data_IF_810988904911
#
_entry.id   IF_810988904911
#
_cell.length_a   1.000
_cell.length_b   1.000
_cell.length_c   1.000
_cell.angle_alpha   90.00
_cell.angle_beta   90.00
_cell.angle_gamma   90.00
#
_symmetry.space_group_name_H-M   'P 1'
#
loop_
_entity.id
_entity.type
_entity.pdbx_description
1 polymer ?
#
# COMPACT_ATOMS: atom_id res chain seq x y z
N UNK A 1 -32.75 106.09 -4.40
CA UNK A 1 -33.87 105.81 -4.54
C UNK A 1 -34.38 104.72 -4.82
N UNK A 2 -35.62 103.87 -3.35
CA UNK A 2 -36.09 102.79 -3.62
C UNK A 2 -36.10 101.82 -4.53
N UNK A 3 -36.19 100.51 -3.84
CA UNK A 3 -36.84 98.87 -4.02
C UNK A 3 -36.86 98.47 -5.63
N UNK A 4 -36.25 97.22 -5.91
CA UNK A 4 -37.06 96.28 -6.29
C UNK A 4 -36.79 94.64 -6.07
N UNK A 5 -37.61 94.02 -5.06
CA UNK A 5 -37.37 92.79 -4.55
C UNK A 5 -37.76 91.90 -5.87
N UNK A 6 -36.53 90.72 -5.67
CA UNK A 6 -37.10 89.22 -5.41
C UNK A 6 -36.70 88.32 -4.88
N UNK A 7 -37.15 87.46 -4.24
CA UNK A 7 -36.44 85.98 -3.24
C UNK A 7 -36.00 84.91 -4.27
N UNK A 8 -34.83 84.21 -4.08
CA UNK A 8 -34.15 83.05 -4.53
C UNK A 8 -33.87 82.16 -3.35
N UNK A 9 -34.90 81.36 -2.56
CA UNK A 9 -34.28 80.51 -1.77
C UNK A 9 -33.96 79.15 -2.19
N UNK A 10 -32.37 78.63 -1.94
CA UNK A 10 -31.46 77.52 -1.55
C UNK A 10 -30.17 77.71 -1.15
N UNK A 11 -29.63 76.35 -0.64
CA UNK A 11 -29.80 75.36 -0.01
C UNK A 11 -28.73 74.99 1.07
N UNK A 12 -29.06 74.39 1.71
CA UNK A 12 -27.78 73.90 3.06
C UNK A 12 -27.09 72.52 1.66
N UNK A 13 -26.03 72.40 2.06
CA UNK A 13 -25.36 70.93 1.45
C UNK A 13 -25.50 69.67 2.35
N UNK A 14 -26.77 69.14 1.83
CA UNK A 14 -26.64 68.07 2.07
C UNK A 14 -25.43 67.09 2.13
N UNK A 15 -25.28 66.50 3.19
CA UNK A 15 -23.80 65.38 3.34
C UNK A 15 -24.12 64.15 2.73
N UNK A 16 -23.72 64.09 1.94
CA UNK A 16 -23.94 62.65 1.20
C UNK A 16 -23.18 61.53 2.07
N UNK A 17 -24.00 60.79 2.75
CA UNK A 17 -23.94 59.74 3.86
C UNK A 17 -22.98 58.67 2.36
N UNK A 18 -22.19 58.22 1.88
CA UNK A 18 -21.77 57.11 1.57
C UNK A 18 -22.21 56.00 2.16
N UNK A 19 -23.41 55.15 1.33
CA UNK A 19 -23.76 54.17 2.01
C UNK A 19 -22.43 53.12 1.67
N UNK A 20 -21.71 52.13 2.03
CA UNK A 20 -21.31 50.99 1.81
C UNK A 20 -22.37 50.21 1.73
N UNK A 21 -21.93 49.70 0.77
CA UNK A 21 -22.76 47.89 -0.04
C UNK A 21 -21.85 47.59 0.86
N UNK A 22 -22.46 46.45 1.95
CA UNK A 22 -22.19 45.59 2.27
C UNK A 22 -22.26 44.43 1.35
N UNK A 23 -21.88 44.07 0.43
CA UNK A 23 -21.23 42.92 -0.27
C UNK A 23 -21.87 41.72 0.73
N UNK A 24 -22.87 41.40 0.51
CA UNK A 24 -22.72 39.98 1.49
C UNK A 24 -22.13 38.58 0.59
N UNK A 25 -21.19 38.16 1.58
CA UNK A 25 -20.39 37.24 1.14
C UNK A 25 -21.57 36.01 1.28
N UNK A 26 -22.17 36.05 -0.28
CA UNK A 26 -22.92 34.62 -0.67
C UNK A 26 -22.14 33.61 -0.18
N UNK A 27 -22.70 32.99 0.92
CA UNK A 27 -22.32 31.34 1.40
C UNK A 27 -21.54 30.29 0.12
N UNK A 28 -20.47 29.94 -0.24
CA UNK A 28 -20.89 28.93 -1.19
C UNK A 28 -21.21 28.01 -0.73
N UNK A 29 -21.97 27.28 -1.91
CA UNK A 29 -22.78 26.21 -1.53
C UNK A 29 -21.75 24.94 -0.96
N UNK A 30 -21.83 24.40 0.31
CA UNK A 30 -21.57 23.85 0.85
C UNK A 30 -20.96 22.43 0.11
N UNK A 31 -19.80 22.41 0.02
CA UNK A 31 -19.18 21.09 -0.88
C UNK A 31 -20.03 20.13 -0.34
N UNK A 32 -20.42 19.47 -1.38
CA UNK A 32 -20.87 17.88 -1.10
C UNK A 32 -20.23 17.24 0.19
N UNK A 33 -18.62 17.29 0.18
CA UNK A 33 -17.91 16.71 1.38
C UNK A 33 -18.13 17.51 2.59
N UNK A 34 -18.25 18.48 2.81
CA UNK A 34 -18.82 18.79 4.17
C UNK A 34 -20.06 18.38 4.56
N UNK A 35 -20.40 17.67 4.06
CA UNK A 35 -21.46 16.59 4.31
C UNK A 35 -21.78 15.30 5.05
N UNK A 36 -20.37 14.85 4.00
CA UNK A 36 -20.05 13.81 4.55
C UNK A 36 -19.16 13.48 6.20
N UNK A 37 -19.75 12.56 6.99
CA UNK A 37 -19.12 12.32 8.11
C UNK A 37 -17.78 11.85 8.59
N UNK A 38 -16.97 12.80 9.20
CA UNK A 38 -15.62 12.29 9.49
C UNK A 38 -14.99 10.83 9.18
N UNK A 39 -15.60 10.39 9.94
CA UNK A 39 -15.26 8.35 9.81
C UNK A 39 -15.30 8.05 8.32
N UNK A 40 -16.64 8.45 7.36
CA UNK A 40 -16.65 7.82 5.94
C UNK A 40 -15.68 8.76 5.55
N UNK A 41 -15.43 9.93 5.51
CA UNK A 41 -14.63 10.14 4.99
C UNK A 41 -12.68 9.80 5.01
N UNK A 42 -12.59 9.41 6.21
CA UNK A 42 -11.40 8.82 6.49
C UNK A 42 -11.34 7.72 6.00
N UNK A 43 -12.15 6.61 6.10
CA UNK A 43 -12.47 5.13 5.34
C UNK A 43 -12.37 5.65 3.55
N UNK A 44 -13.44 6.27 3.23
CA UNK A 44 -12.76 6.71 1.89
C UNK A 44 -11.22 7.16 1.21
N UNK A 45 -10.99 7.93 2.23
CA UNK A 45 -9.18 8.54 1.80
C UNK A 45 -8.64 7.48 2.06
N UNK A 46 -8.69 6.33 3.20
CA UNK A 46 -7.88 4.77 3.21
C UNK A 46 -7.99 3.90 2.39
N UNK A 47 -9.00 4.45 1.72
CA UNK A 47 -9.12 2.61 0.19
C UNK A 47 -8.46 3.31 -0.85
N UNK A 48 -8.51 5.18 -1.12
CA UNK A 48 -7.57 5.44 -1.87
C UNK A 48 -5.95 5.55 -1.77
N UNK A 49 -6.21 5.76 -0.34
CA UNK A 49 -3.93 5.56 -0.15
C UNK A 49 -3.97 4.48 0.07
N UNK A 50 -4.38 3.58 -0.08
CA UNK A 50 -4.25 1.79 -0.62
C UNK A 50 -3.60 1.83 -2.11
N UNK A 51 -4.55 2.05 -2.90
CA UNK A 51 -4.52 2.24 -4.10
C UNK A 51 -3.34 3.53 -4.89
N UNK A 52 -3.55 4.61 -4.61
CA UNK A 52 -2.23 5.87 -4.73
C UNK A 52 -1.98 6.82 -4.01
N UNK A 53 -0.51 6.60 -3.06
CA UNK A 53 -0.14 7.65 -2.72
C UNK A 53 -0.02 9.46 -3.09
N UNK A 54 -0.31 9.38 -4.59
CA UNK A 54 -0.59 10.74 -5.45
C UNK A 54 -1.59 11.11 -5.51
N UNK A 55 -2.98 10.41 -5.41
CA UNK A 55 -4.33 10.84 -4.86
C UNK A 55 -4.03 11.45 -3.30
N UNK A 56 -3.80 10.57 -2.67
CA UNK A 56 -3.44 11.64 -1.24
C UNK A 56 -3.26 12.59 -0.84
N UNK A 57 -1.69 12.64 -1.57
CA UNK A 57 -1.04 14.17 -1.95
C UNK A 57 -1.86 15.18 -2.73
N UNK A 58 -2.42 14.77 -3.09
CA UNK A 58 -3.48 15.55 -3.88
C UNK A 58 -4.62 16.18 -3.11
N UNK A 59 -5.83 14.80 -2.65
CA UNK A 59 -6.26 15.32 -1.56
C UNK A 59 -6.23 16.52 0.02
N UNK A 60 -4.71 15.86 -0.11
CA UNK A 60 -4.09 16.69 1.01
C UNK A 60 -3.69 18.04 0.87
N UNK A 61 -4.03 18.58 -0.46
CA UNK A 61 -3.35 19.85 -1.01
C UNK A 61 -4.66 20.58 -1.48
N UNK A 62 -6.08 19.50 -1.56
CA UNK A 62 -7.02 20.14 -2.43
C UNK A 62 -8.08 21.06 -1.14
N UNK A 63 -8.74 20.97 -0.19
CA UNK A 63 -9.10 21.57 0.85
C UNK A 63 -8.13 21.15 2.16
N UNK A 64 -9.45 21.99 3.56
CA UNK A 64 -8.99 21.68 4.49
C UNK A 64 -9.74 20.41 5.45
N UNK A 65 -10.84 20.12 4.83
CA UNK A 65 -11.13 18.89 5.76
C UNK A 65 -10.07 17.52 5.64
N UNK A 66 -10.04 17.32 3.77
CA UNK A 66 -9.31 16.78 3.53
C UNK A 66 -7.86 16.18 3.91
N UNK A 67 -7.01 17.52 3.90
CA UNK A 67 -6.16 18.04 4.92
C UNK A 67 -5.73 16.96 5.98
N UNK A 68 -6.99 17.44 7.04
CA UNK A 68 -7.37 16.97 8.27
C UNK A 68 -7.74 15.36 8.65
N UNK A 69 -8.61 15.10 7.32
CA UNK A 69 -8.93 13.76 7.24
C UNK A 69 -7.50 12.91 7.13
N UNK A 70 -6.53 13.39 6.13
CA UNK A 70 -5.60 12.63 5.58
C UNK A 70 -4.29 12.10 6.82
N UNK A 71 -4.54 13.09 7.33
CA UNK A 71 -3.74 12.88 8.59
C UNK A 71 -4.00 12.02 9.26
N UNK A 72 -4.65 11.40 9.62
CA UNK A 72 -5.42 9.71 10.18
C UNK A 72 -4.70 9.21 10.39
N UNK A 73 -4.52 8.06 11.85
CA UNK A 73 -3.61 7.23 11.64
C UNK A 73 -4.20 6.11 10.57
N UNK A 74 -5.65 6.08 10.74
CA UNK A 74 -6.12 4.94 9.50
C UNK A 74 -5.86 4.74 8.49
N UNK A 75 -5.29 6.11 8.33
CA UNK A 75 -5.09 6.84 6.28
C UNK A 75 -3.67 6.38 6.00
N UNK A 76 -2.66 6.49 6.92
CA UNK A 76 -1.24 6.11 7.40
C UNK A 76 -0.59 4.57 7.11
N UNK A 77 -1.52 3.85 8.28
CA UNK A 77 -1.52 2.36 8.10
C UNK A 77 -2.09 1.63 7.20
N UNK A 78 -3.16 2.32 6.10
CA UNK A 78 -3.13 1.77 4.70
C UNK A 78 -2.24 2.35 3.17
N UNK A 79 -1.63 3.14 3.60
CA UNK A 79 -1.42 3.70 2.60
C UNK A 79 -0.14 3.21 1.71
N UNK A 80 -0.33 3.38 0.61
CA UNK A 80 0.56 2.68 -0.34
C UNK A 80 2.06 3.05 -0.36
N UNK A 81 2.43 1.92 -0.27
CA UNK A 81 4.03 2.17 -0.22
C UNK A 81 5.01 1.97 -1.69
N UNK A 82 3.78 1.67 -3.01
CA UNK A 82 4.62 1.35 -4.74
C UNK A 82 5.39 2.19 -5.33
N UNK A 83 5.30 3.78 -5.01
CA UNK A 83 6.03 4.84 -5.55
C UNK A 83 7.28 4.69 -4.97
N UNK A 84 7.73 4.05 -3.55
CA UNK A 84 9.06 4.18 -2.30
C UNK A 84 9.88 2.69 -2.84
N UNK A 85 10.97 3.39 -3.33
CA UNK A 85 11.86 2.56 -3.27
C UNK A 85 12.00 1.51 -2.38
N UNK A 86 12.34 -0.15 -2.47
CA UNK A 86 12.89 -1.16 -1.43
C UNK A 86 13.85 -0.53 -0.67
N UNK A 87 14.91 -0.77 -1.94
CA UNK A 87 16.40 -0.24 -1.45
C UNK A 87 16.77 1.14 -2.24
N UNK A 88 16.65 2.34 -1.97
CA UNK A 88 16.91 3.53 -1.97
C UNK A 88 18.74 3.60 -2.62
N UNK A 89 18.50 3.50 -3.90
CA UNK A 89 20.24 3.83 -4.01
C UNK A 89 20.68 5.03 -3.56
N UNK A 90 19.89 6.61 -4.13
CA UNK A 90 19.91 7.94 -3.53
C UNK A 90 19.14 7.92 -1.90
N UNK A 91 19.97 8.89 -1.31
CA UNK A 91 19.63 9.11 0.18
C UNK A 91 18.17 9.80 -0.41
N UNK A 92 16.96 8.93 0.73
CA UNK A 92 15.70 9.74 0.73
C UNK A 92 15.95 11.42 1.44
N UNK A 93 15.11 11.87 1.05
CA UNK A 93 14.75 13.32 1.14
C UNK A 93 13.93 13.34 2.57
N UNK A 94 14.60 14.77 3.36
CA UNK A 94 13.69 14.30 4.83
C UNK A 94 12.95 14.35 4.71
N UNK A 95 11.26 14.55 3.66
CA UNK A 95 10.30 14.66 3.78
C UNK A 95 10.12 13.04 3.53
N UNK A 96 10.62 12.61 2.92
CA UNK A 96 10.16 10.69 2.19
C UNK A 96 10.52 10.11 3.60
N UNK A 97 11.68 10.50 4.23
CA UNK A 97 11.70 9.79 5.54
C UNK A 97 11.22 9.74 6.80
N UNK A 98 10.59 11.38 6.72
CA UNK A 98 9.61 11.92 7.75
C UNK A 98 8.55 10.87 7.27
N UNK A 99 7.98 10.89 6.40
CA UNK A 99 6.53 10.08 5.60
C UNK A 99 6.78 8.46 6.34
N UNK A 100 7.36 8.15 5.44
CA UNK A 100 8.06 6.58 5.70
C UNK A 100 8.26 5.81 7.18
N UNK A 101 8.91 7.12 8.33
CA UNK A 101 8.80 7.20 9.47
C UNK A 101 7.03 6.97 10.44
N UNK A 102 6.30 7.84 9.60
CA UNK A 102 4.95 8.16 10.27
C UNK A 102 3.97 7.01 9.77
N UNK A 103 4.59 6.01 8.78
CA UNK A 103 3.84 4.68 7.85
C UNK A 103 4.03 3.93 9.12
N UNK A 104 5.49 3.77 9.52
CA UNK A 104 6.01 2.92 10.66
C UNK A 104 5.20 3.17 12.12
N UNK A 105 5.66 3.96 12.52
CA UNK A 105 4.59 4.36 13.88
C UNK A 105 3.00 4.23 13.67
N UNK A 106 2.42 4.37 12.46
CA UNK A 106 1.19 4.57 12.41
C UNK A 106 0.30 2.65 11.98
N UNK A 107 1.78 1.60 12.11
CA UNK A 107 1.81 0.46 12.00
C UNK A 107 1.56 -0.41 10.62
N UNK A 108 1.87 0.64 9.88
CA UNK A 108 1.82 0.01 8.20
C UNK A 108 2.05 -1.37 7.83
N UNK A 109 1.44 -2.39 7.47
CA UNK A 109 1.62 -3.78 7.45
C UNK A 109 2.67 -3.50 6.00
N UNK A 110 2.24 -3.02 4.81
CA UNK A 110 3.86 -3.10 4.02
C UNK A 110 4.86 -3.00 4.23
N UNK A 111 5.57 -2.04 5.18
CA UNK A 111 6.45 -1.35 5.95
C UNK A 111 7.27 -2.46 6.42
N UNK A 112 6.08 -3.11 7.70
CA UNK A 112 6.63 -4.55 8.19
C UNK A 112 7.22 -5.60 7.78
N UNK A 113 6.08 -5.77 5.95
CA UNK A 113 6.42 -6.62 5.17
C UNK A 113 7.94 -6.53 4.18
N UNK A 114 8.16 -5.22 3.77
CA UNK A 114 9.00 -4.80 3.61
C UNK A 114 10.45 -5.04 4.16
N UNK A 115 10.49 -4.93 5.46
CA UNK A 115 11.73 -5.26 6.38
C UNK A 115 11.81 -6.62 6.38
N UNK A 116 10.80 -7.69 6.31
CA UNK A 116 11.14 -8.96 6.56
C UNK A 116 11.89 -9.24 5.10
N UNK A 117 11.02 -9.18 4.23
CA UNK A 117 11.55 -9.13 2.77
C UNK A 117 13.14 -8.80 2.60
N UNK A 118 14.05 -7.54 3.55
CA UNK A 118 14.93 -7.20 3.24
C UNK A 118 15.91 -8.01 4.41
N UNK A 119 15.37 -8.27 5.57
CA UNK A 119 16.13 -8.94 6.54
C UNK A 119 16.04 -10.29 5.83
N UNK A 120 15.87 -11.13 5.53
CA UNK A 120 15.63 -12.96 5.13
C UNK A 120 16.42 -12.73 3.81
N UNK A 121 16.31 -11.90 2.82
CA UNK A 121 16.60 -12.27 1.43
C UNK A 121 18.27 -11.33 1.42
N UNK A 122 18.51 -10.48 1.79
CA UNK A 122 19.87 -10.36 2.67
C UNK A 122 20.74 -11.01 3.10
N UNK A 123 20.08 -11.76 3.67
CA UNK A 123 20.87 -12.79 4.80
C UNK A 123 21.25 -11.73 5.45
N UNK A 124 21.12 -10.44 6.10
CA UNK A 124 22.36 -9.38 6.74
C UNK A 124 20.76 -9.89 8.22
N UNK A 125 19.69 -10.10 8.58
CA UNK A 125 19.25 -10.42 10.10
C UNK A 125 17.99 -11.48 9.62
N UNK A 126 18.17 -12.80 9.22
CA UNK A 126 17.11 -13.33 8.65
C UNK A 126 16.22 -14.03 9.74
N UNK A 127 16.46 -13.89 11.20
CA UNK A 127 16.33 -13.92 12.02
C UNK A 127 14.97 -13.38 12.79
N UNK A 128 15.24 -11.74 12.79
CA UNK A 128 14.23 -10.66 12.87
C UNK A 128 12.86 -10.92 11.46
N UNK A 129 13.61 -11.79 10.42
CA UNK A 129 12.34 -11.87 9.03
C UNK A 129 11.05 -12.20 9.65
N UNK A 130 10.85 -13.48 9.85
CA UNK A 130 9.70 -13.76 10.40
C UNK A 130 8.96 -13.26 11.69
N UNK A 131 9.40 -12.50 12.63
CA UNK A 131 8.87 -11.28 13.37
C UNK A 131 8.17 -10.22 12.67
N UNK A 132 9.05 -10.10 11.85
CA UNK A 132 8.18 -9.08 10.82
C UNK A 132 7.10 -9.27 9.58
N UNK A 133 7.16 -10.44 9.16
CA UNK A 133 6.26 -10.84 8.36
C UNK A 133 5.33 -11.31 9.20
N UNK A 134 5.23 -12.01 10.44
CA UNK A 134 4.51 -12.16 10.84
C UNK A 134 2.99 -11.30 11.34
N UNK A 135 3.58 -10.02 12.03
CA UNK A 135 3.06 -8.83 12.21
C UNK A 135 2.19 -8.17 11.00
N UNK A 136 2.85 -7.56 9.99
CA UNK A 136 2.01 -8.07 8.50
C UNK A 136 0.99 -8.98 8.43
N UNK A 137 1.50 -10.14 8.65
CA UNK A 137 0.05 -11.10 8.54
C UNK A 137 -1.09 -11.20 9.33
N UNK A 138 -1.08 -10.90 10.19
CA UNK A 138 -1.75 -10.56 11.46
C UNK A 138 -2.64 -9.12 10.85
N UNK A 139 -2.43 -8.47 10.32
CA UNK A 139 -2.97 -7.59 9.52
C UNK A 139 -3.18 -7.40 8.26
N UNK A 140 -3.52 -9.03 7.83
CA UNK A 140 -4.05 -9.35 5.90
C UNK A 140 -3.11 -9.00 5.24
N UNK A 141 -1.69 -8.99 5.42
CA UNK A 141 -1.09 -8.52 4.41
C UNK A 141 -0.86 -10.10 3.79
N UNK A 142 -1.37 -10.38 2.03
CA UNK A 142 -1.12 -11.68 1.55
C UNK A 142 0.17 -11.53 1.09
N UNK A 143 1.21 -10.45 0.89
CA UNK A 143 3.01 -10.87 0.43
C UNK A 143 3.57 -11.08 1.33
N UNK A 144 2.85 -10.68 3.08
CA UNK A 144 3.75 -11.54 4.02
C UNK A 144 3.31 -12.99 4.35
N UNK A 145 2.27 -13.26 3.92
CA UNK A 145 1.42 -14.87 4.34
C UNK A 145 2.40 -15.60 2.87
N UNK A 146 2.46 -15.26 1.89
CA UNK A 146 3.35 -15.68 0.57
C UNK A 146 4.95 -15.94 0.68
N UNK A 147 5.20 -14.81 1.17
CA UNK A 147 7.07 -14.65 2.09
C UNK A 147 7.25 -15.80 3.27
N UNK A 148 6.57 -15.75 3.80
CA UNK A 148 6.76 -16.68 5.19
C UNK A 148 6.48 -18.15 4.58
N UNK A 149 5.57 -18.41 3.66
CA UNK A 149 5.53 -19.65 3.07
C UNK A 149 6.97 -19.92 2.25
N UNK A 150 7.36 -18.96 1.72
CA UNK A 150 8.44 -19.23 0.64
C UNK A 150 9.81 -19.77 1.95
N UNK A 151 9.76 -18.55 3.22
CA UNK A 151 11.02 -18.87 4.17
C UNK A 151 10.75 -20.25 4.92
N UNK A 152 9.45 -20.84 5.16
CA UNK A 152 9.35 -22.27 5.39
C UNK A 152 9.86 -23.13 4.49
N UNK A 153 9.63 -23.02 3.38
CA UNK A 153 10.40 -24.30 2.35
C UNK A 153 11.78 -24.31 2.39
N UNK A 154 12.19 -23.02 2.62
CA UNK A 154 14.01 -23.10 2.91
C UNK A 154 14.21 -22.89 3.75
N UNK A 155 13.41 -23.61 5.11
CA UNK A 155 14.15 -23.79 6.54
C UNK A 155 15.30 -24.64 6.67
N UNK A 156 15.11 -25.74 5.73
CA UNK A 156 16.25 -26.93 5.77
C UNK A 156 15.63 -27.84 6.96
N UNK A 157 14.86 -27.47 7.83
CA UNK A 157 13.54 -28.56 8.55
C UNK A 157 12.45 -29.15 7.92
N UNK A 158 12.41 -29.92 8.01
CA UNK A 158 10.92 -31.13 7.40
C UNK A 158 9.92 -30.76 8.04
N UNK A 159 9.72 -30.36 9.13
CA UNK A 159 8.40 -29.96 9.86
C UNK A 159 7.90 -28.66 9.22
N UNK A 160 8.64 -27.65 9.22
CA UNK A 160 8.83 -26.06 8.69
C UNK A 160 8.46 -26.30 7.20
N UNK A 161 9.45 -27.19 6.65
CA UNK A 161 9.04 -27.19 5.05
C UNK A 161 7.34 -27.85 4.69
N UNK A 162 6.70 -29.08 5.81
CA UNK A 162 5.81 -29.53 5.51
C UNK A 162 4.47 -28.65 5.19
N UNK A 163 4.39 -27.57 6.53
CA UNK A 163 4.20 -26.81 7.19
C UNK A 163 3.63 -25.43 6.31
N UNK A 164 4.86 -25.26 5.14
CA UNK A 164 5.11 -24.06 4.54
C UNK A 164 4.35 -24.45 3.48
N UNK A 165 4.73 -25.78 2.84
CA UNK A 165 3.29 -26.59 1.89
C UNK A 165 2.20 -26.72 1.69
N UNK A 166 1.33 -26.87 3.21
CA UNK A 166 0.53 -26.87 3.43
C UNK A 166 -0.47 -25.25 3.23
N UNK A 167 0.67 -24.39 4.09
CA UNK A 167 0.12 -23.17 3.86
C UNK A 167 -0.20 -22.45 2.64
N UNK A 168 0.89 -22.63 1.68
CA UNK A 168 0.63 -22.29 0.38
C UNK A 168 -0.22 -23.03 -0.25
N UNK A 169 -0.66 -24.24 -0.29
CA UNK A 169 -1.43 -24.61 -0.83
C UNK A 169 -3.40 -24.06 -0.18
N UNK A 170 -3.17 -24.07 1.44
CA UNK A 170 -4.59 -23.37 1.70
C UNK A 170 -4.74 -22.03 0.96
N UNK A 171 -3.39 -21.11 0.93
CA UNK A 171 -3.68 -19.38 0.31
C UNK A 171 -4.21 -19.83 -1.10
N UNK A 172 -3.73 -20.77 -1.81
CA UNK A 172 -3.97 -21.07 -3.11
C UNK A 172 -5.60 -21.44 -3.40
N UNK A 173 -6.26 -22.12 -2.38
CA UNK A 173 -7.81 -22.29 -2.13
C UNK A 173 -8.66 -21.34 -2.79
N UNK A 174 -8.43 -20.57 -1.99
CA UNK A 174 -9.28 -18.84 -2.45
C UNK A 174 -8.89 -18.75 -4.22
N UNK A 175 -9.67 -18.31 -4.61
CA UNK A 175 -9.35 -17.87 -6.46
C UNK A 175 -9.16 -16.14 -6.42
N UNK A 176 -9.89 -15.48 -5.30
CA UNK A 176 -9.45 -14.08 -4.63
C UNK A 176 -8.15 -13.88 -4.12
N UNK A 177 -7.57 -14.82 -3.61
CA UNK A 177 -6.33 -14.67 -2.98
C UNK A 177 -5.38 -15.07 -3.87
N UNK A 178 -5.60 -16.31 -5.03
CA UNK A 178 -4.84 -16.56 -5.83
C UNK A 178 -4.50 -15.10 -6.73
N UNK A 179 -5.50 -14.64 -6.57
CA UNK A 179 -5.04 -13.53 -7.32
C UNK A 179 -4.55 -12.49 -7.28
N UNK A 180 -4.39 -11.91 -5.71
CA UNK A 180 -3.51 -11.19 -5.26
C UNK A 180 -1.83 -11.58 -5.11
N UNK A 181 -1.95 -13.10 -4.66
CA UNK A 181 -0.66 -13.76 -4.70
C UNK A 181 0.03 -13.49 -6.24
N UNK A 182 -0.97 -13.50 -6.90
CA UNK A 182 0.04 -13.33 -8.49
C UNK A 182 0.42 -12.00 -8.25
N UNK A 183 -0.34 -11.25 -8.16
CA UNK A 183 0.61 -9.73 -8.00
C UNK A 183 1.50 -9.57 -7.07
N UNK A 184 1.45 -10.27 -5.83
CA UNK A 184 2.83 -9.88 -5.09
C UNK A 184 3.62 -10.70 -5.00
N UNK A 185 3.47 -11.97 -6.31
CA UNK A 185 4.44 -12.78 -6.35
C UNK A 185 5.69 -11.90 -7.44
N UNK A 186 4.66 -11.21 -8.55
CA UNK A 186 5.41 -10.59 -9.30
C UNK A 186 6.63 -9.33 -8.57
N UNK A 187 5.47 -8.76 -7.48
CA UNK A 187 5.87 -7.50 -6.61
C UNK A 187 7.71 -7.69 -6.03
N UNK A 188 7.11 -9.26 -5.44
CA UNK A 188 8.29 -9.84 -4.76
C UNK A 188 9.84 -10.21 -5.89
N UNK A 189 9.57 -10.31 -7.23
CA UNK A 189 10.34 -10.84 -8.08
C UNK A 189 11.08 -9.45 -8.22
N UNK A 190 10.53 -8.29 -8.59
CA UNK A 190 11.15 -6.76 -8.85
C UNK A 190 11.87 -6.27 -7.75
N UNK A 191 11.23 -6.91 -6.18
CA UNK A 191 12.59 -6.27 -5.22
C UNK A 191 13.01 -7.20 -5.30
N UNK A 192 13.20 -8.57 -5.48
CA UNK A 192 14.99 -9.28 -5.73
C UNK A 192 15.50 -8.93 -6.47
N UNK A 193 15.25 -8.66 -7.77
CA UNK A 193 15.85 -8.00 -8.73
C UNK A 193 16.50 -6.48 -8.36
N UNK A 194 16.50 -6.05 -7.46
CA UNK A 194 16.61 -4.43 -7.27
C UNK A 194 17.50 -4.62 -5.48
N UNK A 195 17.83 -6.08 -5.04
CA UNK A 195 19.09 -6.08 -4.07
C UNK A 195 19.77 -7.10 -3.81
N UNK A 196 20.53 -6.74 -3.47
CA UNK A 196 21.64 -8.32 -3.34
C UNK A 196 21.12 -9.27 -2.16
N UNK A 197 20.76 -10.44 -2.83
CA UNK A 197 20.34 -11.48 -2.48
C UNK A 197 21.81 -12.45 -1.80
N UNK A 198 21.78 -12.64 -0.35
CA UNK A 198 23.28 -13.28 -0.14
C UNK A 198 22.68 -14.41 1.48
N UNK A 199 21.38 -14.44 1.04
CA UNK A 199 21.38 -15.34 2.31
C UNK A 199 21.62 -17.23 2.10
N UNK A 200 22.19 -18.11 2.27
CA UNK A 200 23.09 -18.86 2.07
C UNK A 200 21.76 -19.96 2.27
N UNK A 201 20.83 -19.84 2.94
CA UNK A 201 19.21 -20.93 2.99
C UNK A 201 18.71 -21.03 1.80
N UNK A 202 18.82 -20.03 0.52
CA UNK A 202 18.65 -20.01 -0.38
C UNK A 202 19.82 -20.92 -1.73
N UNK A 203 20.48 -21.09 -1.57
CA UNK A 203 21.84 -21.60 -2.39
C UNK A 203 21.53 -23.28 -2.59
N UNK A 204 20.54 -23.94 -1.29
CA UNK A 204 19.68 -25.45 -1.72
C UNK A 204 18.61 -25.50 -2.03
N UNK A 205 18.18 -25.87 -3.27
CA UNK A 205 16.66 -25.61 -4.00
C UNK A 205 16.14 -26.76 -3.03
N UNK A 206 14.57 -26.69 -2.20
CA UNK A 206 14.02 -27.79 -1.70
C UNK A 206 13.72 -28.75 -2.73
N UNK A 207 13.15 -30.36 -2.58
CA UNK A 207 12.41 -30.43 -3.18
C UNK A 207 10.88 -31.13 -2.05
N UNK A 208 10.22 -30.58 -2.60
CA UNK A 208 8.46 -30.92 -1.82
C UNK A 208 7.75 -31.82 -1.69
N UNK A 209 7.70 -31.97 -3.39
CA UNK A 209 7.20 -33.44 -4.08
C UNK A 209 8.26 -34.26 -4.08
N UNK A 210 7.85 -35.52 -3.36
CA UNK A 210 8.80 -37.10 -4.05
C UNK A 210 8.68 -37.85 -4.43
N UNK A 211 6.87 -37.69 -4.87
CA UNK A 211 6.25 -38.66 -5.76
C UNK A 211 6.97 -39.28 -7.29
N UNK A 212 6.94 -40.47 -7.36
CA UNK A 212 7.60 -40.81 -8.85
C UNK A 212 6.28 -40.63 -9.74
N UNK A 213 4.84 -40.99 -9.21
CA UNK A 213 3.55 -40.57 -10.31
C UNK A 213 3.38 -39.41 -10.82
N UNK A 214 3.16 -39.54 -12.28
CA UNK A 214 2.72 -38.52 -13.04
C UNK A 214 1.61 -37.52 -12.81
N UNK A 215 1.91 -36.63 -12.02
CA UNK A 215 1.21 -35.29 -11.32
C UNK A 215 0.65 -34.91 -12.60
N UNK A 216 -0.68 -34.42 -12.87
CA UNK A 216 -0.99 -33.30 -14.14
C UNK A 216 -0.27 -31.88 -13.80
N UNK A 217 0.93 -31.92 -14.29
CA UNK A 217 1.98 -31.02 -13.88
C UNK A 217 1.73 -29.87 -14.94
N UNK A 218 0.64 -28.50 -14.10
CA UNK A 218 0.24 -27.70 -15.20
C UNK A 218 1.81 -26.73 -15.12
N UNK A 219 2.34 -26.08 -16.13
CA UNK A 219 3.70 -25.05 -16.26
C UNK A 219 2.84 -24.11 -15.86
N UNK A 220 3.47 -23.19 -14.60
CA UNK A 220 2.41 -21.78 -14.70
C UNK A 220 1.72 -21.29 -14.38
N UNK A 221 1.17 -20.47 -13.52
CA UNK A 221 -0.14 -19.71 -13.86
C UNK A 221 -1.23 -19.62 -15.04
N UNK A 222 -1.56 -20.77 -15.26
CA UNK A 222 -3.28 -20.94 -16.41
C UNK A 222 -4.29 -20.03 -15.96
N UNK A 223 -4.53 -19.17 -17.27
CA UNK A 223 -5.38 -18.85 -17.17
C UNK A 223 -7.35 -18.93 -16.58
N UNK A 224 -8.10 -18.35 -16.05
CA UNK A 224 -8.79 -18.58 -15.36
C UNK A 224 -10.20 -19.17 -15.41
N UNK A 225 -10.29 -20.62 -16.92
CA UNK A 225 -11.23 -21.20 -17.24
C UNK A 225 -11.24 -22.69 -17.26
N UNK A 226 -10.15 -23.18 -16.71
CA UNK A 226 -10.27 -24.98 -16.83
C UNK A 226 -10.30 -25.35 -15.23
N UNK A 227 -11.61 -25.88 -14.90
CA UNK A 227 -11.68 -26.96 -13.83
C UNK A 227 -10.68 -26.94 -12.60
N UNK A 228 -11.18 -27.56 -11.62
CA UNK A 228 -10.61 -28.15 -10.42
C UNK A 228 -9.53 -28.98 -10.44
N UNK A 229 -8.69 -28.83 -11.40
CA UNK A 229 -7.26 -29.62 -11.04
C UNK A 229 -6.61 -30.07 -9.49
N UNK A 230 -6.72 -31.23 -9.34
CA UNK A 230 -6.02 -31.56 -8.14
C UNK A 230 -4.58 -31.90 -8.44
N UNK A 231 -4.17 -30.65 -7.75
CA UNK A 231 -2.72 -30.31 -7.52
C UNK A 231 -1.95 -31.15 -6.38
N UNK A 232 -1.34 -31.59 -6.57
CA UNK A 232 -0.16 -32.12 -5.13
C UNK A 232 0.29 -30.80 -5.04
N UNK A 233 -0.17 -30.78 -3.54
CA UNK A 233 0.91 -29.61 -3.41
C UNK A 233 2.01 -29.18 -3.14
N UNK A 234 2.88 -30.72 -2.91
CA UNK A 234 4.30 -30.43 -2.80
C UNK A 234 4.31 -30.13 -4.40
N UNK A 235 3.87 -30.57 -5.18
CA UNK A 235 4.66 -30.20 -6.86
C UNK A 235 3.91 -28.39 -7.11
N UNK A 236 3.21 -27.83 -6.24
CA UNK A 236 2.48 -26.40 -6.30
C UNK A 236 3.67 -25.89 -5.91
N UNK A 237 4.12 -26.34 -4.47
CA UNK A 237 4.99 -25.54 -3.60
C UNK A 237 6.63 -25.64 -4.52
N UNK A 238 7.11 -26.87 -5.27
CA UNK A 238 7.73 -26.72 -5.81
C UNK A 238 8.02 -25.59 -7.31
N UNK A 239 6.79 -25.36 -8.06
CA UNK A 239 6.37 -24.55 -9.09
C UNK A 239 7.12 -22.61 -8.30
N UNK A 240 6.92 -22.69 -7.24
CA UNK A 240 7.12 -21.55 -6.53
C UNK A 240 8.73 -21.66 -5.92
N UNK A 241 9.07 -22.38 -5.40
CA UNK A 241 10.80 -22.31 -5.73
C UNK A 241 11.26 -22.37 -6.82
N UNK A 242 10.97 -23.03 -8.16
CA UNK A 242 11.45 -22.56 -9.32
C UNK A 242 10.99 -21.05 -9.99
N UNK A 243 10.16 -20.42 -9.70
CA UNK A 243 9.55 -19.46 -9.59
C UNK A 243 10.63 -18.07 -8.91
N UNK A 244 11.01 -18.60 -7.79
CA UNK A 244 11.76 -17.48 -6.91
C UNK A 244 13.39 -17.75 -7.30
N UNK A 245 13.59 -19.03 -7.72
CA UNK A 245 14.80 -19.18 -7.99
C UNK A 245 15.54 -18.61 -9.38
N UNK A 246 14.32 -18.83 -10.36
CA UNK A 246 14.39 -17.76 -11.87
C UNK A 246 14.24 -16.45 -11.58
N UNK A 247 14.22 -15.89 -10.37
CA UNK A 247 13.38 -14.41 -9.84
C UNK A 247 15.23 -14.34 -9.23
N UNK A 248 16.08 -14.55 -8.69
CA UNK A 248 17.35 -14.28 -8.36
C UNK A 248 18.08 -13.65 -9.07
N UNK A 249 19.25 -12.45 -8.90
CA UNK A 249 20.12 -12.28 -9.77
C UNK A 249 20.92 -13.62 -10.26
N UNK A 250 21.56 -13.70 -11.20
CA UNK A 250 22.24 -14.70 -11.77
C UNK A 250 23.22 -14.06 -10.94
N UNK A 251 24.43 -14.47 -10.51
CA UNK A 251 25.33 -14.30 -9.72
C UNK A 251 26.63 -15.21 -10.58
#
# INVERSE_FOLDING_TARGET
>A
MVKGSRNLGRATPAILRSQSSKIMKRAAPASNIENIPRELLIEILSRIAKSSFTDIHNAKLSCKDFHEATEDTHVYRHMSLDDFPLVPWNPLSEKQQSFLTKCKECQNPEIMYRQGVLDYFTGKRPESALGHLQRASNANHIGALYVTCIILLFSGDDELKAAGVRSMAFLKKSNNVRRKLKEHRDKLKNMLMRMWVENPALRRRPVCCTRRDNHRRKRGWVDFDVEEDVHCEGCSADCEIRFLAGSLPQQ
#
